data_IF_124017176268
#
_entry.id   IF_124017176268
#
_cell.length_a   1.000
_cell.length_b   1.000
_cell.length_c   1.000
_cell.angle_alpha   90.00
_cell.angle_beta   90.00
_cell.angle_gamma   90.00
#
_symmetry.space_group_name_H-M   'P 1'
#
loop_
_entity.id
_entity.type
_entity.pdbx_description
1 polymer ?
#
# COMPACT_ATOMS: atom_id res chain seq x y z
N UNK A 1 -11.06 9.07 16.48
CA UNK A 1 -10.57 7.64 16.91
C UNK A 1 -11.06 6.46 16.15
N UNK A 2 -10.17 5.43 15.89
CA UNK A 2 -11.04 4.67 14.86
C UNK A 2 -11.59 3.50 15.52
N UNK A 3 -12.86 2.92 15.25
CA UNK A 3 -13.68 2.31 15.70
C UNK A 3 -13.17 0.84 15.71
N UNK A 4 -12.06 0.57 15.35
CA UNK A 4 -11.45 -0.64 15.47
C UNK A 4 -10.23 -0.92 15.95
N UNK A 5 -9.65 -1.52 16.76
CA UNK A 5 -8.53 -1.86 17.24
C UNK A 5 -7.34 -2.26 16.04
N UNK A 6 -6.39 -1.14 16.08
CA UNK A 6 -5.41 -0.45 14.80
C UNK A 6 -3.95 -2.09 15.16
N UNK A 7 -4.22 -3.20 14.49
CA UNK A 7 -3.48 -4.14 14.51
C UNK A 7 -2.84 -3.92 13.06
N UNK A 8 -1.17 -4.61 13.37
CA UNK A 8 -0.61 -4.62 12.04
C UNK A 8 -0.61 -6.24 11.96
N UNK A 9 -0.75 -5.86 10.87
CA UNK A 9 -0.52 -7.13 9.73
C UNK A 9 0.76 -7.33 8.56
N UNK A 10 0.86 -8.95 8.31
CA UNK A 10 1.77 -9.03 7.02
C UNK A 10 1.11 -9.10 5.88
N UNK A 11 1.55 -8.59 5.22
CA UNK A 11 1.48 -8.21 3.73
C UNK A 11 3.09 -8.68 3.05
N UNK A 12 2.61 -10.14 2.00
CA UNK A 12 3.39 -10.59 1.38
C UNK A 12 3.04 -10.86 0.11
N UNK A 13 3.70 -9.98 -1.11
CA UNK A 13 3.31 -10.13 -2.33
C UNK A 13 4.63 -10.68 -3.41
N UNK A 14 4.15 -11.07 -4.43
CA UNK A 14 5.23 -11.96 -5.58
C UNK A 14 4.76 -10.75 -6.58
N UNK A 15 5.99 -10.89 -7.74
CA UNK A 15 6.36 -9.93 -8.80
C UNK A 15 5.11 -9.49 -9.85
N UNK A 16 4.15 -10.51 -9.40
CA UNK A 16 2.52 -10.80 -10.37
C UNK A 16 1.24 -10.12 -9.57
N UNK A 17 1.69 -10.27 -8.66
CA UNK A 17 0.48 -10.07 -7.88
C UNK A 17 -0.18 -8.83 -7.30
N UNK A 18 0.42 -8.09 -8.16
CA UNK A 18 -0.01 -6.13 -8.00
C UNK A 18 0.23 -5.54 -9.19
N UNK A 19 -0.84 -5.32 -9.67
CA UNK A 19 -0.62 -4.51 -10.88
C UNK A 19 0.07 -3.04 -11.07
N UNK A 20 0.54 -2.28 -11.64
CA UNK A 20 0.96 -0.97 -12.27
C UNK A 20 0.09 -0.53 -12.12
N UNK A 21 0.00 0.70 -11.65
CA UNK A 21 -1.13 1.81 -11.81
C UNK A 21 -0.60 3.43 -11.79
N UNK A 22 -0.81 4.27 -13.05
CA UNK A 22 -0.67 5.30 -13.19
C UNK A 22 -1.26 6.65 -12.29
N UNK A 23 -2.61 5.85 -11.39
CA UNK A 23 -2.84 7.53 -10.60
C UNK A 23 -2.07 7.33 -8.85
N UNK A 24 -1.18 7.65 -8.76
CA UNK A 24 -0.19 7.32 -7.95
C UNK A 24 -0.12 8.81 -7.58
N UNK A 25 0.81 9.06 -6.51
CA UNK A 25 1.29 10.87 -6.29
C UNK A 25 1.29 11.89 -7.23
N UNK A 26 2.35 10.92 -7.98
CA UNK A 26 3.09 12.19 -9.02
C UNK A 26 2.96 11.20 -10.84
N UNK A 27 2.17 12.30 -11.55
CA UNK A 27 1.30 12.42 -12.98
C UNK A 27 2.54 11.13 -13.76
N UNK A 28 4.06 11.12 -13.21
CA UNK A 28 5.01 10.23 -14.25
C UNK A 28 5.66 9.43 -13.69
N UNK A 29 5.29 8.80 -12.57
CA UNK A 29 5.70 7.88 -12.03
C UNK A 29 4.39 6.45 -12.21
N UNK A 30 5.17 5.22 -12.23
CA UNK A 30 4.07 4.09 -12.37
C UNK A 30 4.31 3.37 -10.83
N UNK A 31 3.37 3.51 -10.02
CA UNK A 31 3.09 2.48 -8.83
C UNK A 31 2.50 1.49 -8.75
N UNK A 32 3.28 0.00 -7.50
CA UNK A 32 2.68 -0.46 -6.76
C UNK A 32 2.08 -0.55 -5.52
N UNK A 33 0.98 -1.18 -5.30
CA UNK A 33 0.15 -0.93 -3.87
C UNK A 33 0.81 -2.54 -3.11
N UNK A 34 1.58 -2.54 -2.21
CA UNK A 34 2.12 -3.84 -1.55
C UNK A 34 1.25 -3.49 -0.36
N UNK A 35 0.21 -3.41 -0.21
CA UNK A 35 -0.88 -3.53 0.98
C UNK A 35 -0.01 -2.48 2.49
N UNK A 36 0.77 -2.20 2.26
CA UNK A 36 1.34 -1.28 3.69
C UNK A 36 0.08 -0.83 4.74
N UNK A 37 -0.29 0.39 3.63
CA UNK A 37 -1.65 1.43 3.95
C UNK A 37 -2.70 0.09 4.78
N UNK A 38 -3.09 -0.90 4.29
CA UNK A 38 -4.05 -2.11 4.67
C UNK A 38 -3.30 -2.76 5.84
N UNK A 39 -2.30 -2.70 6.09
CA UNK A 39 -1.78 -3.85 6.82
C UNK A 39 -1.06 -3.23 7.69
N UNK A 40 -1.36 -1.79 7.77
CA UNK A 40 -0.95 -0.79 9.17
C UNK A 40 -2.36 0.24 9.79
N UNK A 41 -3.16 -0.48 9.04
CA UNK A 41 -4.28 0.55 9.52
C UNK A 41 -4.23 1.93 8.84
N UNK A 42 -4.02 2.17 7.78
CA UNK A 42 -3.68 3.77 7.20
C UNK A 42 -2.84 4.57 7.94
N UNK A 43 -1.74 4.14 8.96
CA UNK A 43 -1.07 4.72 9.45
C UNK A 43 0.30 5.26 8.68
N UNK A 44 0.78 4.32 7.81
CA UNK A 44 1.91 4.22 7.02
C UNK A 44 1.55 3.63 5.52
N UNK A 45 2.56 4.49 4.75
CA UNK A 45 2.04 4.52 3.30
C UNK A 45 3.13 4.31 2.60
N UNK A 46 3.55 3.51 2.10
CA UNK A 46 5.03 3.16 1.38
C UNK A 46 4.16 3.26 -0.63
N UNK A 47 5.42 3.90 -1.37
CA UNK A 47 5.94 3.71 -2.40
C UNK A 47 6.99 3.18 -3.04
N UNK A 48 6.78 2.29 -3.89
CA UNK A 48 7.62 1.78 -4.94
C UNK A 48 7.72 2.62 -5.95
N UNK A 49 9.35 3.09 -6.44
CA UNK A 49 9.22 4.28 -7.53
C UNK A 49 10.74 3.34 -8.56
#
# INVERSE_FOLDING_TARGET
MPDHPLINLFSHNKPDDTPWRTDGLRDFFLYRDLGVAAATGGRVIAQLV
#
